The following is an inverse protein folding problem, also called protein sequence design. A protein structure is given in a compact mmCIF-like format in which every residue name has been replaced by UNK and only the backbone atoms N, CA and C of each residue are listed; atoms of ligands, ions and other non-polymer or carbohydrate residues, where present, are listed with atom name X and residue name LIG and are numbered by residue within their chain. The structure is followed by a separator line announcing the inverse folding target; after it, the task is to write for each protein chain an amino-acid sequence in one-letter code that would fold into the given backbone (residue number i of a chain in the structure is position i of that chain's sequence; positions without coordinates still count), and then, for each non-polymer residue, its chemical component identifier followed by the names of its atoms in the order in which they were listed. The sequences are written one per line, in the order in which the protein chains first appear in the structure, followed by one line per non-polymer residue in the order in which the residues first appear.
data_IF_510580310800
#
_entry.id   IF_510580310800
#
_cell.length_a   1.000
_cell.length_b   1.000
_cell.length_c   1.000
_cell.angle_alpha   90.00
_cell.angle_beta   90.00
_cell.angle_gamma   90.00
#
_symmetry.space_group_name_H-M   'P 1'
#
loop_
_entity.id
_entity.type
_entity.pdbx_description
1 polymer ?
#
# COMPACT_ATOMS: atom_id res chain seq x y z
N UNK A 1 -3.42 -17.35 3.50
CA UNK A 1 -3.12 -15.77 3.42
C UNK A 1 -3.95 -15.17 4.30
N UNK A 2 -3.91 -15.29 5.83
CA UNK A 2 -4.90 -13.83 6.11
C UNK A 2 -5.08 -12.75 5.58
N UNK A 3 -6.27 -12.98 4.41
CA UNK A 3 -6.76 -12.09 4.30
C UNK A 3 -7.44 -10.75 4.97
N UNK A 4 -6.66 -10.12 5.96
CA UNK A 4 -7.04 -8.92 6.61
C UNK A 4 -6.80 -7.70 5.39
N UNK A 5 -8.48 -7.59 5.47
CA UNK A 5 -8.77 -6.36 4.53
C UNK A 5 -8.70 -5.22 5.58
N UNK A 6 -7.42 -4.09 5.45
CA UNK A 6 -7.31 -3.02 5.84
C UNK A 6 -8.49 -1.97 6.08
N UNK A 7 -9.41 -1.84 5.30
CA UNK A 7 -10.82 -1.13 5.10
C UNK A 7 -11.59 -1.55 6.03
N UNK A 8 -11.23 -2.45 6.95
CA UNK A 8 -12.29 -2.88 8.07
C UNK A 8 -11.75 -2.38 9.52
N UNK A 9 -10.09 -1.84 9.20
CA UNK A 9 -9.63 -1.21 10.28
C UNK A 9 -9.19 0.44 10.01
N UNK A 10 -9.28 0.60 8.51
CA UNK A 10 -8.74 1.86 8.92
C UNK A 10 -9.68 2.47 7.79
N UNK A 11 -9.72 4.09 8.03
CA UNK A 11 -10.41 4.83 6.35
C UNK A 11 -8.91 5.19 5.62
N UNK A 12 -9.28 5.53 4.63
CA UNK A 12 -7.98 5.90 3.55
C UNK A 12 -7.90 7.28 2.81
N UNK A 13 -7.02 8.07 2.80
CA UNK A 13 -7.46 9.16 2.12
C UNK A 13 -6.25 9.33 1.09
N UNK A 14 -6.62 9.57 -0.45
CA UNK A 14 -5.39 10.09 -1.31
C UNK A 14 -4.36 11.06 -0.99
N UNK A 15 -3.11 10.68 -0.98
CA UNK A 15 -2.25 11.71 -1.22
C UNK A 15 -2.18 12.93 -2.44
N UNK A 16 -2.58 13.93 -1.72
CA UNK A 16 -2.74 14.50 -2.59
C UNK A 16 -1.69 15.62 -2.66
N UNK A 17 -0.55 15.84 -3.72
CA UNK A 17 -0.83 15.54 -5.20
C UNK A 17 -0.35 14.62 -5.16
N UNK A 18 -0.63 13.71 -6.02
CA UNK A 18 -0.02 12.35 -6.55
C UNK A 18 1.65 12.05 -6.41
N UNK A 19 2.18 11.56 -5.07
CA UNK A 19 3.99 11.54 -5.59
C UNK A 19 4.50 11.02 -6.97
N UNK A 20 5.34 11.38 -7.59
CA UNK A 20 6.15 10.67 -8.65
C UNK A 20 6.10 9.20 -8.58
N UNK A 21 5.48 8.38 -9.48
CA UNK A 21 5.86 6.92 -9.31
C UNK A 21 7.46 6.23 -9.70
N UNK A 22 8.22 7.14 -9.61
CA UNK A 22 9.59 6.93 -9.15
C UNK A 22 10.14 7.58 -7.30
N UNK A 23 9.62 7.71 -7.30
CA UNK A 23 9.68 8.24 -5.71
C UNK A 23 8.81 8.55 -4.46
N UNK A 24 8.08 6.93 -4.69
CA UNK A 24 6.83 6.66 -3.88
C UNK A 24 7.49 6.68 -2.03
N UNK A 25 6.75 7.68 -1.78
CA UNK A 25 6.76 8.12 -0.05
C UNK A 25 7.12 6.84 0.58
N UNK A 26 7.23 6.71 1.64
CA UNK A 26 6.89 5.63 3.34
C UNK A 26 7.03 5.78 4.59
N UNK A 27 6.34 4.87 4.87
CA UNK A 27 5.80 6.06 6.30
C UNK A 27 5.06 4.94 6.82
N UNK A 28 5.30 5.15 8.55
CA UNK A 28 4.06 4.41 9.15
C UNK A 28 2.34 4.82 9.15
N UNK A 29 1.47 6.04 8.46
CA UNK A 29 0.77 6.12 8.35
C UNK A 29 0.45 6.12 6.86
N UNK A 30 1.51 5.84 5.51
CA UNK A 30 1.20 5.74 4.45
C UNK A 30 1.21 4.26 3.94
N UNK A 31 0.56 3.92 2.96
CA UNK A 31 -0.62 2.69 2.76
C UNK A 31 -0.37 2.43 0.64
N UNK A 32 -0.50 1.59 -0.20
CA UNK A 32 -0.07 1.69 -1.32
C UNK A 32 -1.60 0.93 -1.97
N UNK A 33 -2.52 1.63 -2.66
CA UNK A 33 -3.26 1.04 -3.46
C UNK A 33 -3.28 0.62 -4.74
N UNK A 34 -2.65 -0.90 -4.75
CA UNK A 34 -2.91 -1.07 -6.18
C UNK A 34 -3.99 -0.69 -7.22
N UNK A 35 -3.50 -0.29 -8.21
CA UNK A 35 -5.17 0.02 -9.28
C UNK A 35 -5.38 -1.27 -9.82
N UNK A 36 -4.86 -2.26 -9.93
CA UNK A 36 -5.24 -3.47 -10.89
C UNK A 36 -6.30 -4.19 -10.12
N UNK A 37 -6.11 -4.47 -8.68
CA UNK A 37 -6.89 -5.18 -7.64
C UNK A 37 -7.35 -4.65 -6.51
N UNK A 38 -7.18 -3.25 -6.13
CA UNK A 38 -7.69 -2.30 -5.07
C UNK A 38 -7.25 -2.97 -3.69
N UNK A 39 -6.44 -3.72 -3.63
CA UNK A 39 -5.74 -4.33 -2.55
C UNK A 39 -4.73 -3.07 -2.08
N UNK A 40 -4.99 -2.63 -0.56
CA UNK A 40 -4.22 -1.93 -0.08
C UNK A 40 -2.83 -2.41 1.02
N UNK A 41 -1.98 -2.23 0.93
CA UNK A 41 -1.02 -2.90 1.40
C UNK A 41 -0.20 -1.76 2.15
N UNK A 42 0.53 -1.87 3.48
CA UNK A 42 1.36 -1.31 4.09
C UNK A 42 2.76 -0.60 3.17
N UNK A 43 3.42 0.52 3.25
CA UNK A 43 4.45 0.85 2.55
C UNK A 43 5.97 0.35 3.40
N UNK A 44 5.37 0.23 4.30
CA UNK A 44 6.34 -0.78 5.41
C UNK A 44 6.13 -1.73 5.77
N UNK A 45 5.64 -2.68 5.43
CA UNK A 45 4.95 -3.80 6.08
C UNK A 45 6.02 -4.78 6.54
N UNK A 46 5.89 -4.68 8.24
CA UNK A 46 6.61 -5.66 9.03
C UNK A 46 6.11 -6.70 8.80
N UNK A 47 5.04 -7.40 8.63
CA UNK A 47 4.43 -8.50 8.55
C UNK A 47 4.36 -8.94 7.09
N UNK A 48 4.49 -10.22 6.32
CA UNK A 48 4.27 -10.70 5.03
C UNK A 48 2.89 -10.25 4.46
N UNK A 49 3.27 -9.26 3.72
CA UNK A 49 1.85 -8.66 2.56
C UNK A 49 1.83 -8.70 1.91
N UNK A 50 1.32 -8.55 0.68
CA UNK A 50 0.90 -8.50 -0.60
C UNK A 50 -0.01 -8.32 -1.19
N UNK A 51 -0.30 -7.70 -2.61
CA UNK A 51 -1.68 -7.99 -3.01
C UNK A 51 -1.71 -8.98 -4.09
N UNK A 52 -3.08 -9.14 -4.21
CA UNK A 52 -3.40 -10.49 -5.21
C UNK A 52 -2.88 -10.78 -6.71
N UNK A 53 -2.69 -9.60 -7.26
CA UNK A 53 -2.59 -9.64 -8.48
C UNK A 53 -1.05 -9.36 -8.46
N UNK A 54 0.19 -9.37 -7.46
CA UNK A 54 1.14 -9.27 -6.95
C UNK A 54 2.26 -8.28 -7.87
N UNK A 55 1.47 -7.02 -7.73
CA UNK A 55 2.34 -5.60 -8.00
C UNK A 55 3.29 -5.40 -6.78
N UNK A 56 2.28 -5.52 -5.67
CA UNK A 56 2.97 -5.23 -4.22
C UNK A 56 3.56 -6.58 -2.82
N UNK A 57 4.21 -6.45 -2.85
CA UNK A 57 5.13 -7.58 -2.07
C UNK A 57 6.08 -7.22 -1.09
N UNK A 58 5.85 -7.34 0.10
CA UNK A 58 6.58 -7.14 0.91
C UNK A 58 6.78 -7.97 2.75
N UNK A 59 7.44 -7.61 3.36
CA UNK A 59 7.68 -7.98 4.37
C UNK A 59 9.45 -7.11 5.26
N UNK A 60 9.35 -7.27 6.52
CA UNK A 60 10.61 -6.71 7.21
C UNK A 60 10.74 -5.33 6.85
N UNK A 61 9.63 -4.92 6.86
CA UNK A 61 9.53 -3.16 6.63
C UNK A 61 10.03 -2.97 5.38
N UNK A 62 9.97 -3.56 4.87
CA UNK A 62 10.38 -3.34 3.29
C UNK A 62 8.75 -3.54 2.19
N UNK A 63 8.98 -2.64 1.26
CA UNK A 63 7.63 -3.11 -0.33
C UNK A 63 8.16 -3.03 -1.17
N UNK A 64 8.59 -4.09 -1.85
CA UNK A 64 8.70 -4.39 -3.49
C UNK A 64 7.15 -3.83 -4.19
N UNK A 65 7.67 -2.83 -5.28
CA UNK A 65 6.50 -2.65 -6.25
C UNK A 65 7.05 -3.10 -7.58
N UNK A 66 6.28 -3.72 -8.74
CA UNK A 66 6.91 -4.17 -9.80
C UNK A 66 6.99 -3.02 -10.68
N UNK A 67 5.67 -2.46 -10.53
CA UNK A 67 4.54 -1.29 -11.21
C UNK A 67 4.32 -0.14 -10.47
N UNK A 68 5.43 0.61 -10.48
CA UNK A 68 5.06 1.95 -9.69
C UNK A 68 3.69 2.73 -10.01
N UNK A 69 3.51 2.75 -11.66
CA UNK A 69 2.70 3.84 -12.68
C UNK A 69 1.03 2.95 -12.01
N UNK A 70 0.87 1.81 -11.55
CA UNK A 70 -0.17 1.43 -10.85
C UNK A 70 -0.33 1.04 -9.55
N UNK A 71 0.44 1.86 -8.96
CA UNK A 71 -0.13 2.42 -7.37
C UNK A 71 -0.47 3.76 -7.27
N UNK A 72 -1.76 3.87 -6.28
CA UNK A 72 -2.11 4.95 -5.89
C UNK A 72 -1.40 4.80 -4.18
N UNK A 73 -0.53 5.99 -3.84
CA UNK A 73 -0.38 6.10 -2.36
C UNK A 73 -1.76 6.71 -1.49
N UNK A 74 -1.97 6.19 -0.46
CA UNK A 74 -2.94 6.53 0.28
C UNK A 74 -2.23 6.97 1.94
N UNK A 75 -3.33 7.50 2.67
CA UNK A 75 -3.07 7.89 4.06
C UNK A 75 -3.80 7.08 4.76
N UNK A 76 -3.39 6.24 5.80
CA UNK A 76 -4.26 5.40 6.45
C UNK A 76 -4.81 6.28 8.23
N UNK A 77 -5.87 6.34 8.32
CA UNK A 77 -6.24 6.69 9.82
C UNK A 77 -7.31 5.71 10.36
N UNK A 78 -7.00 5.59 11.64
CA UNK A 78 -7.54 5.08 12.31
C UNK A 78 -8.97 4.78 12.61
N UNK A 79 -10.26 3.59 12.55
CA UNK A 79 -11.59 4.13 12.73
C UNK A 79 -12.03 4.42 13.92
#
# INVERSE_FOLDING_TARGET
MLGLDLRKIYNFYPVEPPPDPAALPTGGDIYYECLDCTTIVNSVPHLKSACACGNLAGCGGSLSVKDPSRVRVVRGKLK
#
